data_IF_772740088225
#
_entry.id   IF_772740088225
#
_cell.length_a   1.000
_cell.length_b   1.000
_cell.length_c   1.000
_cell.angle_alpha   90.00
_cell.angle_beta   90.00
_cell.angle_gamma   90.00
#
_symmetry.space_group_name_H-M   'P 1'
#
loop_
_entity.id
_entity.type
_entity.pdbx_description
1 polymer ?
#
# COMPACT_ATOMS: atom_id res chain seq x y z
N UNK A 1 12.22 -3.20 -24.35
CA UNK A 1 12.16 -2.38 -23.13
C UNK A 1 13.36 -2.22 -22.33
N UNK A 2 14.07 -1.04 -22.20
CA UNK A 2 15.39 -1.15 -21.68
C UNK A 2 15.41 -0.94 -20.29
N UNK A 3 14.44 -1.10 -19.41
CA UNK A 3 14.64 -1.26 -18.19
C UNK A 3 14.32 -2.67 -17.71
N UNK A 4 13.77 -3.59 -18.15
CA UNK A 4 13.88 -5.31 -18.05
C UNK A 4 15.04 -5.75 -18.54
N UNK A 5 15.23 -5.19 -19.79
CA UNK A 5 16.32 -5.79 -20.53
C UNK A 5 17.75 -5.61 -19.74
N UNK A 6 17.69 -4.26 -19.15
CA UNK A 6 18.59 -3.56 -18.09
C UNK A 6 18.85 -4.66 -16.85
N UNK A 7 17.81 -5.02 -16.48
CA UNK A 7 17.80 -5.78 -14.84
C UNK A 7 18.28 -7.30 -15.28
N UNK A 8 17.62 -7.47 -16.16
CA UNK A 8 18.40 -9.29 -16.76
C UNK A 8 19.61 -9.70 -17.41
N UNK A 9 20.00 -7.78 -17.69
CA UNK A 9 21.02 -8.06 -18.62
C UNK A 9 22.87 -7.97 -17.00
N UNK A 10 22.09 -7.26 -15.68
CA UNK A 10 22.69 -7.47 -14.41
C UNK A 10 22.75 -8.48 -13.63
N UNK A 11 21.84 -9.30 -14.42
CA UNK A 11 21.36 -10.88 -13.58
C UNK A 11 22.29 -11.53 -14.45
N UNK A 12 23.73 -11.71 -13.99
CA UNK A 12 24.46 -13.21 -14.47
C UNK A 12 24.16 -14.01 -15.33
N UNK A 13 24.72 -14.60 -16.25
CA UNK A 13 24.20 -15.64 -17.30
C UNK A 13 23.67 -16.94 -16.59
N UNK A 14 23.57 -17.31 -15.45
CA UNK A 14 23.42 -18.81 -15.00
C UNK A 14 21.66 -18.39 -14.70
N UNK A 15 20.97 -17.22 -14.90
CA UNK A 15 19.18 -17.47 -14.72
C UNK A 15 19.04 -17.29 -15.81
N UNK A 16 19.43 -18.49 -16.66
CA UNK A 16 18.34 -19.05 -18.06
C UNK A 16 17.27 -19.51 -17.11
N UNK A 17 15.65 -18.62 -17.46
CA UNK A 17 14.57 -19.34 -17.54
C UNK A 17 14.00 -18.98 -15.71
N UNK A 18 13.86 -17.71 -15.68
CA UNK A 18 12.78 -17.24 -15.15
C UNK A 18 12.18 -16.75 -16.58
N UNK A 19 10.69 -17.41 -16.68
CA UNK A 19 10.26 -17.20 -17.98
C UNK A 19 9.41 -15.12 -17.36
N UNK A 20 9.65 -14.72 -18.34
CA UNK A 20 8.71 -13.11 -18.15
C UNK A 20 7.32 -13.64 -17.49
N UNK A 21 7.23 -14.05 -16.55
CA UNK A 21 6.05 -14.16 -15.93
C UNK A 21 6.11 -13.22 -14.55
N UNK A 22 6.68 -11.99 -14.97
CA UNK A 22 6.24 -11.18 -13.71
C UNK A 22 4.71 -10.62 -13.91
N UNK A 23 4.94 -9.54 -13.70
CA UNK A 23 3.00 -8.96 -13.28
C UNK A 23 2.50 -8.84 -14.89
N UNK A 24 3.54 -8.82 -15.76
CA UNK A 24 3.00 -8.76 -17.12
C UNK A 24 2.13 -9.75 -17.61
N UNK A 25 2.43 -11.29 -17.10
CA UNK A 25 1.95 -12.65 -17.66
C UNK A 25 0.67 -12.44 -17.11
N UNK A 26 0.09 -12.04 -15.73
CA UNK A 26 -1.07 -12.08 -15.16
C UNK A 26 -2.10 -10.76 -15.30
N UNK A 27 -1.29 -9.15 -15.81
CA UNK A 27 -2.14 -8.22 -16.19
C UNK A 27 -2.14 -7.87 -17.34
N UNK A 28 -1.61 -8.61 -18.03
CA UNK A 28 -0.74 -8.20 -19.75
C UNK A 28 -0.26 -7.22 -19.65
N UNK A 29 0.38 -7.05 -20.97
CA UNK A 29 1.81 -6.31 -21.23
C UNK A 29 1.41 -4.84 -21.62
N UNK A 30 -0.01 -4.32 -21.63
CA UNK A 30 -0.17 -3.06 -22.02
C UNK A 30 -0.33 -2.43 -20.59
N UNK A 31 0.41 -1.51 -20.66
CA UNK A 31 0.41 -0.33 -19.66
C UNK A 31 -0.66 0.50 -19.20
N UNK A 32 -0.96 1.37 -20.66
CA UNK A 32 -2.34 2.05 -20.47
C UNK A 32 -3.69 1.44 -19.83
N UNK A 33 -3.90 0.12 -19.97
CA UNK A 33 -4.92 -0.43 -19.33
C UNK A 33 -5.49 -0.08 -17.72
N UNK A 34 -6.02 0.02 -17.49
CA UNK A 34 -7.03 0.21 -16.33
C UNK A 34 -6.43 -0.61 -15.15
N UNK A 35 -6.02 -1.84 -15.47
CA UNK A 35 -5.85 -3.14 -14.78
C UNK A 35 -4.77 -2.44 -13.98
N UNK A 36 -3.99 -2.01 -14.23
CA UNK A 36 -2.81 -1.31 -13.47
C UNK A 36 -2.79 0.03 -12.32
N UNK A 37 -4.03 0.69 -12.54
CA UNK A 37 -4.72 2.01 -11.48
C UNK A 37 -5.12 1.03 -10.42
N UNK A 38 -5.88 -0.57 -10.67
CA UNK A 38 -7.38 -1.29 -9.96
C UNK A 38 -6.34 -1.90 -9.15
N UNK A 39 -5.46 -1.99 -9.68
CA UNK A 39 -3.89 -2.96 -8.78
C UNK A 39 -3.45 -2.26 -7.43
N UNK A 40 -3.56 -0.64 -8.23
CA UNK A 40 -2.67 -0.06 -7.35
C UNK A 40 -3.19 0.29 -6.03
N UNK A 41 -2.47 0.70 -4.65
CA UNK A 41 -3.00 0.94 -3.53
C UNK A 41 -3.76 2.47 -3.74
N UNK A 42 -3.42 3.08 -4.40
CA UNK A 42 -3.97 4.49 -5.03
C UNK A 42 -5.23 4.91 -5.29
N UNK A 43 -5.89 3.39 -5.99
CA UNK A 43 -7.03 3.10 -6.27
C UNK A 43 -8.22 3.27 -4.94
N UNK A 44 -7.81 2.76 -4.10
CA UNK A 44 -8.47 2.72 -2.48
C UNK A 44 -8.07 3.40 -1.81
N UNK A 45 -7.36 4.49 -1.53
CA UNK A 45 -7.44 5.52 -0.67
C UNK A 45 -7.68 6.23 -0.08
N UNK A 46 -9.53 5.81 -0.45
CA UNK A 46 -10.87 6.43 0.14
C UNK A 46 -11.80 5.12 0.95
N UNK A 47 -10.70 4.16 1.12
CA UNK A 47 -11.23 3.02 1.97
C UNK A 47 -10.09 2.80 3.04
N UNK A 48 -8.66 4.26 3.28
CA UNK A 48 -7.58 3.37 3.82
C UNK A 48 -8.30 4.88 5.32
N UNK A 49 -9.05 4.17 6.09
CA UNK A 49 -9.31 5.26 7.42
C UNK A 49 -8.45 5.13 8.57
N UNK A 50 -7.91 4.80 8.63
CA UNK A 50 -6.62 4.41 9.56
C UNK A 50 -5.47 5.10 9.65
N UNK A 51 -4.42 5.32 10.52
CA UNK A 51 -3.11 6.20 10.57
C UNK A 51 -2.44 5.01 9.95
N UNK A 52 -1.87 6.02 9.06
CA UNK A 52 -0.79 5.48 8.29
C UNK A 52 1.05 6.03 8.27
N UNK A 53 1.78 5.01 8.49
CA UNK A 53 2.85 5.75 8.33
C UNK A 53 3.77 5.01 7.46
N UNK A 54 4.37 5.41 6.30
CA UNK A 54 5.21 5.03 4.92
C UNK A 54 6.56 5.68 5.15
N UNK A 55 7.50 4.43 4.89
CA UNK A 55 9.03 4.89 4.82
C UNK A 55 9.39 4.45 3.59
N UNK A 56 9.90 5.32 2.85
CA UNK A 56 10.58 5.73 1.66
C UNK A 56 11.89 5.99 1.53
N UNK A 57 12.87 6.10 0.67
CA UNK A 57 14.00 6.40 0.44
C UNK A 57 14.01 7.13 -1.04
N UNK A 58 14.95 8.15 -0.78
CA UNK A 58 15.31 9.06 -2.20
C UNK A 58 16.13 8.29 -2.97
N UNK A 59 16.67 7.44 -2.44
CA UNK A 59 18.01 6.83 -3.28
C UNK A 59 17.84 5.44 -3.70
N UNK A 60 15.67 5.08 -2.95
CA UNK A 60 15.34 3.72 -3.68
C UNK A 60 15.51 3.86 -5.24
N UNK A 61 15.97 2.51 -5.59
CA UNK A 61 16.37 2.12 -6.63
C UNK A 61 15.05 1.36 -7.69
N UNK A 62 14.18 0.61 -6.67
CA UNK A 62 13.51 -0.65 -7.10
C UNK A 62 12.33 0.48 -7.16
N UNK A 63 11.89 1.30 -5.59
CA UNK A 63 10.53 1.64 -5.86
C UNK A 63 10.85 3.45 -5.77
N UNK A 64 10.71 4.08 -7.23
CA UNK A 64 10.89 5.60 -7.04
C UNK A 64 10.42 6.24 -5.92
N UNK A 65 10.32 7.11 -5.24
CA UNK A 65 10.40 7.94 -4.26
C UNK A 65 9.42 8.97 -4.62
N UNK A 66 8.88 9.16 -5.94
CA UNK A 66 8.14 9.77 -6.78
C UNK A 66 6.91 9.20 -7.13
N UNK A 67 6.57 7.99 -7.00
CA UNK A 67 5.36 7.55 -6.69
C UNK A 67 4.27 8.35 -5.56
N UNK A 68 5.37 8.37 -4.45
CA UNK A 68 4.67 8.81 -3.03
C UNK A 68 4.91 10.70 -3.30
N UNK A 69 5.21 11.35 -3.93
CA UNK A 69 5.61 12.73 -3.70
C UNK A 69 6.37 13.41 -4.73
N UNK A 70 6.04 14.29 -5.78
CA UNK A 70 6.94 14.86 -6.30
C UNK A 70 8.18 16.23 -5.65
N UNK A 71 7.83 15.85 -4.10
CA UNK A 71 8.80 16.94 -3.53
C UNK A 71 10.12 15.99 -3.50
N UNK A 72 10.94 16.91 -2.86
CA UNK A 72 12.52 16.24 -3.14
C UNK A 72 13.21 15.33 -4.00
N UNK A 73 13.16 16.21 -5.25
CA UNK A 73 14.27 15.45 -6.77
C UNK A 73 15.30 15.08 -6.47
N UNK A 74 15.70 14.24 -6.75
CA UNK A 74 17.35 13.95 -6.67
C UNK A 74 17.42 13.13 -7.97
N UNK A 75 18.15 13.78 -9.17
CA UNK A 75 18.04 13.22 -10.56
C UNK A 75 20.04 12.52 -10.52
N UNK A 76 19.68 11.74 -11.19
CA UNK A 76 20.29 10.87 -11.35
C UNK A 76 21.92 11.24 -12.35
N UNK A 77 22.99 10.68 -12.01
CA UNK A 77 24.29 11.06 -12.89
C UNK A 77 24.03 9.82 -13.83
N UNK A 78 23.06 10.27 -15.42
CA UNK A 78 23.35 9.23 -16.40
C UNK A 78 24.59 8.63 -16.58
N UNK A 79 25.85 9.02 -16.12
CA UNK A 79 26.95 8.42 -16.73
C UNK A 79 27.13 7.62 -15.70
N UNK A 80 26.55 7.04 -14.43
CA UNK A 80 26.52 6.19 -13.93
C UNK A 80 25.71 4.68 -14.17
N UNK A 81 24.35 5.07 -15.17
CA UNK A 81 23.34 4.30 -15.56
C UNK A 81 23.93 3.54 -17.08
N UNK A 82 23.50 2.94 -17.59
CA UNK A 82 23.33 2.18 -18.40
C UNK A 82 22.32 2.83 -19.30
N UNK A 83 22.97 3.05 -21.21
CA UNK A 83 22.56 4.17 -22.01
C UNK A 83 20.84 3.33 -22.12
N UNK A 84 19.74 4.62 -22.48
CA UNK A 84 18.59 4.36 -22.48
C UNK A 84 18.38 3.84 -20.91
N UNK A 85 18.76 3.94 -19.75
CA UNK A 85 18.22 3.55 -18.28
C UNK A 85 17.28 4.99 -17.99
N UNK A 86 15.56 4.89 -17.68
CA UNK A 86 14.90 5.50 -17.27
C UNK A 86 14.04 5.01 -16.29
N UNK A 87 14.05 6.27 -15.50
CA UNK A 87 12.94 6.27 -14.08
C UNK A 87 11.99 7.10 -13.53
N UNK A 88 12.23 8.04 -14.57
CA UNK A 88 10.73 8.69 -14.45
C UNK A 88 9.41 8.70 -14.51
N UNK A 89 8.89 8.49 -13.21
CA UNK A 89 7.66 8.53 -13.06
C UNK A 89 6.42 8.31 -13.71
N UNK A 90 6.59 9.71 -14.53
CA UNK A 90 5.40 10.02 -14.91
C UNK A 90 6.22 9.64 -16.73
N UNK A 91 7.08 9.62 -16.95
CA UNK A 91 7.50 8.66 -18.41
C UNK A 91 7.03 7.04 -18.37
N UNK A 92 7.12 6.83 -17.65
CA UNK A 92 6.86 5.08 -17.45
C UNK A 92 5.42 4.78 -17.17
N UNK A 93 5.18 5.27 -16.09
CA UNK A 93 3.12 5.08 -15.70
C UNK A 93 2.70 5.22 -17.18
N UNK A 94 2.19 4.49 -18.04
CA UNK A 94 1.55 5.28 -19.38
C UNK A 94 -0.29 5.29 -18.79
N UNK A 95 -0.85 4.41 -18.34
CA UNK A 95 -2.30 4.70 -17.93
C UNK A 95 -1.99 6.28 -16.66
N UNK A 96 -2.74 6.93 -17.34
CA UNK A 96 -3.45 8.69 -16.52
C UNK A 96 -3.45 8.43 -15.25
N UNK A 97 -5.07 7.60 -14.72
CA UNK A 97 -5.28 7.34 -13.78
C UNK A 97 -4.14 6.85 -13.02
N UNK A 98 -2.97 5.81 -13.21
CA UNK A 98 -2.32 5.59 -12.38
C UNK A 98 -1.18 6.57 -11.95
N UNK A 99 -0.89 7.61 -13.23
CA UNK A 99 0.01 8.83 -13.17
C UNK A 99 -0.38 9.45 -12.20
N UNK A 100 -0.33 8.90 -10.76
CA UNK A 100 -0.40 10.24 -9.39
C UNK A 100 0.35 10.13 -8.38
N UNK A 101 0.68 10.70 -8.03
CA UNK A 101 1.45 10.46 -6.63
C UNK A 101 0.42 10.31 -5.74
N UNK A 102 0.74 9.42 -4.34
CA UNK A 102 -0.30 9.61 -3.18
C UNK A 102 -0.50 11.02 -2.64
N UNK A 103 0.60 11.76 -2.90
CA UNK A 103 0.68 13.29 -1.82
C UNK A 103 -0.50 14.09 -3.14
N UNK A 104 -0.97 13.81 -3.99
CA UNK A 104 -1.93 14.24 -5.04
C UNK A 104 -3.43 13.52 -5.08
N UNK A 105 -3.43 12.27 -4.38
CA UNK A 105 -4.46 11.54 -4.35
C UNK A 105 -4.96 11.98 -2.49
N UNK A 106 -4.10 11.73 -1.60
CA UNK A 106 -4.71 11.94 -0.32
C UNK A 106 -4.69 13.80 -0.33
N UNK A 107 -4.33 14.51 -0.64
CA UNK A 107 -4.16 15.99 -0.68
C UNK A 107 -3.43 16.30 0.32
N UNK A 108 -2.67 17.26 0.29
CA UNK A 108 -1.80 18.15 1.30
C UNK A 108 -2.16 18.17 2.63
N UNK A 109 -3.41 18.53 3.17
CA UNK A 109 -3.81 18.81 4.41
C UNK A 109 -3.67 17.38 4.88
N UNK A 110 -4.21 16.34 4.58
CA UNK A 110 -4.15 15.23 4.98
C UNK A 110 -2.50 14.32 5.17
N UNK A 111 -1.58 14.84 4.53
CA UNK A 111 -0.25 14.11 4.72
C UNK A 111 0.59 15.16 5.02
N UNK A 112 1.63 14.35 5.90
CA UNK A 112 2.84 14.98 6.67
C UNK A 112 4.17 14.33 5.73
N UNK A 113 5.00 14.82 5.62
CA UNK A 113 6.39 14.46 5.30
C UNK A 113 7.11 14.65 6.53
N UNK A 114 7.73 13.81 6.74
CA UNK A 114 9.30 14.06 7.48
C UNK A 114 10.33 13.60 6.19
N UNK A 115 11.29 14.28 5.91
CA UNK A 115 12.79 14.45 5.44
C UNK A 115 13.76 14.05 6.70
N UNK A 116 14.63 13.00 6.53
CA UNK A 116 15.13 12.38 7.66
C UNK A 116 16.71 12.28 6.82
N UNK A 117 17.95 13.63 7.97
CA UNK A 117 18.83 13.65 6.65
C UNK A 117 19.28 12.49 7.63
N UNK A 118 20.77 11.67 6.22
CA UNK A 118 21.57 10.68 7.19
C UNK A 118 22.04 11.33 8.31
N UNK A 119 21.64 9.85 9.39
CA UNK A 119 22.46 10.11 10.50
C UNK A 119 23.78 9.65 11.05
N UNK A 120 24.55 9.93 11.98
CA UNK A 120 26.41 10.09 11.95
C UNK A 120 26.29 8.69 12.25
N UNK A 121 27.11 8.07 11.88
CA UNK A 121 28.04 6.59 11.46
C UNK A 121 27.35 5.74 11.16
N UNK A 122 26.47 6.44 10.14
CA UNK A 122 25.42 5.36 9.47
C UNK A 122 26.57 5.00 7.98
N UNK A 123 26.45 3.65 7.99
CA UNK A 123 27.36 2.94 6.34
C UNK A 123 26.42 2.72 5.30
N UNK A 124 26.62 3.04 4.38
CA UNK A 124 26.58 2.49 2.87
C UNK A 124 26.48 1.17 2.87
N UNK A 125 25.54 0.18 2.40
CA UNK A 125 25.44 -1.18 1.64
C UNK A 125 26.28 -0.92 0.41
N UNK A 126 27.47 -1.58 0.54
CA UNK A 126 28.19 -1.63 -0.81
C UNK A 126 27.95 -3.08 -1.42
N UNK A 127 27.77 -3.35 -3.03
CA UNK A 127 27.68 -4.60 -3.42
C UNK A 127 28.52 -5.55 -2.77
N UNK A 128 29.94 -5.61 -2.77
CA UNK A 128 30.72 -6.85 -2.31
C UNK A 128 30.68 -7.31 -0.79
N UNK A 129 29.96 -5.97 0.37
CA UNK A 129 29.39 -6.55 1.71
C UNK A 129 27.82 -7.70 1.25
N UNK A 130 27.14 -6.80 0.44
CA UNK A 130 25.66 -7.60 0.18
C UNK A 130 26.10 -9.05 -0.63
N UNK A 131 27.15 -9.02 -1.52
CA UNK A 131 27.30 -10.72 -1.73
C UNK A 131 28.24 -11.36 -0.65
N UNK A 132 28.41 -10.70 0.49
CA UNK A 132 29.51 -12.03 0.99
C UNK A 132 31.43 -11.58 0.64
N UNK A 133 31.84 -10.56 -0.56
CA UNK A 133 32.78 -10.46 -0.66
C UNK A 133 33.78 -9.71 -0.16
N UNK A 134 33.15 -8.84 1.01
CA UNK A 134 33.40 -8.03 2.29
C UNK A 134 32.71 -7.93 3.46
N UNK A 135 33.71 -7.70 4.58
CA UNK A 135 32.80 -7.78 6.03
C UNK A 135 31.75 -6.71 5.79
N UNK A 136 30.53 -7.11 6.45
CA UNK A 136 29.47 -5.52 6.78
C UNK A 136 30.11 -4.35 8.02
N UNK A 137 30.22 -3.42 7.85
CA UNK A 137 30.06 -2.51 8.78
C UNK A 137 29.89 -3.06 9.87
N UNK A 138 31.04 -2.68 11.01
CA UNK A 138 30.41 -3.22 12.62
C UNK A 138 29.66 -1.78 13.21
N UNK A 139 28.81 -2.15 14.16
CA UNK A 139 28.01 -0.38 14.36
C UNK A 139 26.71 0.12 13.65
N UNK A 140 26.50 0.79 13.80
CA UNK A 140 25.46 1.90 13.36
C UNK A 140 24.52 2.79 13.80
N UNK A 141 24.11 3.47 13.13
CA UNK A 141 23.18 4.81 13.91
C UNK A 141 22.79 4.55 15.17
N UNK A 142 22.42 5.63 15.79
CA UNK A 142 21.48 4.52 17.27
C UNK A 142 19.96 4.87 16.44
N UNK A 143 19.03 3.71 17.13
CA UNK A 143 18.16 3.53 15.91
C UNK A 143 16.80 4.97 16.96
N UNK A 144 16.35 5.71 15.70
CA UNK A 144 15.39 6.84 15.90
C UNK A 144 14.03 6.17 15.37
N UNK A 145 13.10 7.14 16.45
CA UNK A 145 11.46 6.95 16.19
C UNK A 145 11.16 7.50 14.86
N UNK A 146 10.58 7.11 14.27
CA UNK A 146 10.26 7.45 12.33
C UNK A 146 9.50 8.40 13.14
N UNK A 147 9.67 9.78 12.74
CA UNK A 147 9.10 10.97 13.03
C UNK A 147 7.47 10.82 11.82
N UNK A 148 6.51 11.38 13.10
CA UNK A 148 5.27 11.34 12.65
C UNK A 148 4.34 12.16 13.56
N UNK A 149 3.11 12.49 12.34
CA UNK A 149 2.29 13.75 13.05
C UNK A 149 0.80 13.07 14.12
N UNK A 150 0.65 13.21 14.93
CA UNK A 150 -0.72 12.40 15.11
C UNK A 150 -1.78 13.08 14.95
N UNK A 151 -1.63 14.63 14.50
CA UNK A 151 -2.85 14.94 13.71
C UNK A 151 -3.09 14.64 12.27
N UNK A 152 -2.53 13.82 11.60
CA UNK A 152 -2.38 13.77 9.87
C UNK A 152 -2.41 12.41 9.75
N UNK A 153 -3.33 11.77 9.08
CA UNK A 153 -3.62 10.43 9.08
C UNK A 153 -2.93 9.88 8.31
N UNK A 154 -1.92 10.64 7.41
CA UNK A 154 -0.79 10.07 6.28
C UNK A 154 0.22 10.55 7.29
N UNK A 155 1.31 9.57 7.60
CA UNK A 155 3.01 10.26 7.92
C UNK A 155 3.84 9.68 7.13
N UNK A 156 4.95 10.19 6.52
CA UNK A 156 5.98 9.48 5.15
C UNK A 156 7.02 9.93 6.09
N UNK A 157 7.84 8.86 6.15
CA UNK A 157 9.30 9.21 6.96
C UNK A 157 9.94 9.36 5.64
N UNK A 158 10.50 10.04 4.90
CA UNK A 158 11.59 10.01 3.49
C UNK A 158 13.13 10.00 4.26
N UNK A 159 13.90 8.87 3.68
CA UNK A 159 15.07 9.01 3.89
C UNK A 159 15.90 9.60 3.23
N UNK A 160 16.71 10.53 3.73
CA UNK A 160 17.43 11.51 2.36
C UNK A 160 18.70 10.74 2.02
N UNK A 161 18.68 9.95 1.29
CA UNK A 161 20.20 9.13 1.02
C UNK A 161 20.50 9.82 -0.34
N UNK A 162 20.17 10.73 -0.93
CA UNK A 162 20.85 11.59 -2.24
C UNK A 162 19.75 10.84 -3.37
N UNK A 163 20.70 10.79 -4.65
CA UNK A 163 20.61 10.51 -5.83
C UNK A 163 20.46 8.64 -5.54
N UNK A 164 19.63 7.93 -6.51
CA UNK A 164 19.98 6.75 -6.31
C UNK A 164 21.10 5.93 -7.09
N UNK A 165 21.78 4.83 -7.25
CA UNK A 165 22.77 4.57 -7.57
C UNK A 165 22.31 3.09 -8.47
N UNK A 166 23.21 2.54 -9.38
CA UNK A 166 22.66 1.67 -10.12
C UNK A 166 23.05 0.35 -9.36
N UNK A 167 23.32 0.04 -8.12
CA UNK A 167 23.80 -1.15 -7.38
C UNK A 167 22.32 -0.81 -6.17
N UNK A 168 22.00 0.32 -5.42
CA UNK A 168 21.56 0.71 -4.34
C UNK A 168 19.94 -0.39 -4.65
N UNK A 169 19.70 -0.67 -3.52
CA UNK A 169 18.16 -1.52 -3.08
C UNK A 169 16.84 -0.93 -3.05
N UNK A 170 16.26 -0.80 -2.32
CA UNK A 170 15.29 -0.05 -1.27
C UNK A 170 15.90 0.80 -0.23
N UNK A 171 17.17 0.55 0.29
CA UNK A 171 17.58 1.80 1.07
C UNK A 171 19.31 1.49 0.44
N UNK A 172 20.18 2.52 0.54
CA UNK A 172 21.85 2.65 0.33
C UNK A 172 22.06 2.59 1.00
N UNK A 173 21.66 3.34 2.58
CA UNK A 173 22.21 2.91 3.91
C UNK A 173 21.77 2.31 4.56
N UNK A 174 22.62 1.99 5.63
CA UNK A 174 22.11 1.36 6.97
C UNK A 174 21.04 1.89 7.92
N UNK A 175 20.24 1.95 7.61
CA UNK A 175 19.30 3.05 8.48
C UNK A 175 18.41 2.48 9.97
N UNK A 176 18.89 2.63 10.98
CA UNK A 176 18.52 2.17 12.01
C UNK A 176 17.01 3.08 12.32
N UNK A 177 16.02 2.36 12.23
CA UNK A 177 14.21 3.34 12.32
C UNK A 177 13.37 2.21 13.05
N UNK A 178 13.00 2.45 13.68
CA UNK A 178 11.47 2.01 14.18
C UNK A 178 10.24 2.96 14.61
N UNK A 179 9.06 2.33 14.52
CA UNK A 179 8.05 2.84 14.29
C UNK A 179 6.96 3.32 15.72
N UNK A 180 8.14 2.94 16.92
CA UNK A 180 7.17 2.73 18.04
C UNK A 180 6.49 3.60 18.81
N UNK A 181 7.02 5.18 18.95
CA UNK A 181 5.73 6.43 19.16
C UNK A 181 4.46 6.16 18.31
N UNK A 182 4.74 5.62 17.02
CA UNK A 182 3.50 5.82 16.45
C UNK A 182 2.44 4.40 16.93
N UNK A 183 3.46 3.17 16.82
CA UNK A 183 2.73 1.73 17.34
C UNK A 183 1.82 2.25 18.45
N UNK A 184 3.03 2.66 19.60
CA UNK A 184 2.64 2.66 21.06
C UNK A 184 1.34 3.44 21.30
N UNK A 185 1.28 4.37 19.98
CA UNK A 185 0.13 5.40 20.53
C UNK A 185 -1.44 5.16 20.25
N UNK A 186 -1.08 4.33 18.59
CA UNK A 186 -2.26 3.76 18.09
C UNK A 186 -2.67 1.94 18.74
N UNK A 187 -1.82 1.62 19.24
CA UNK A 187 -2.19 0.53 20.20
C UNK A 187 -3.13 0.77 21.41
N UNK A 188 -3.29 2.02 21.68
CA UNK A 188 -4.43 2.51 22.79
C UNK A 188 -5.02 3.49 22.28
N UNK A 189 -5.23 3.98 21.07
CA UNK A 189 -6.20 4.82 20.83
C UNK A 189 -7.61 4.08 20.65
N UNK A 190 -8.15 5.18 21.20
CA UNK A 190 -10.04 4.80 20.97
C UNK A 190 -9.98 4.43 19.14
N UNK A 191 -11.24 3.70 18.87
CA UNK A 191 -11.70 3.31 17.65
C UNK A 191 -12.20 4.69 17.60
N UNK A 192 -12.20 5.07 16.30
CA UNK A 192 -12.99 6.47 15.80
C UNK A 192 -14.25 5.96 15.18
N UNK A 193 -15.50 6.72 15.64
CA UNK A 193 -16.52 6.50 15.31
C UNK A 193 -16.73 6.95 13.52
N UNK A 194 -16.14 7.74 13.30
CA UNK A 194 -15.94 7.98 12.03
C UNK A 194 -14.86 6.86 10.79
N UNK A 195 -14.59 6.00 11.22
CA UNK A 195 -13.57 5.18 10.59
C UNK A 195 -14.67 4.15 9.73
N UNK A 196 -15.70 3.74 9.92
CA UNK A 196 -16.63 3.39 8.94
C UNK A 196 -17.31 4.49 7.90
N UNK A 197 -16.35 4.98 6.85
CA UNK A 197 -17.38 5.53 6.14
C UNK A 197 -18.23 5.20 5.13
N UNK A 198 -19.11 5.99 4.09
CA UNK A 198 -19.88 5.37 3.91
C UNK A 198 -19.16 4.28 2.22
N UNK A 199 -18.21 4.80 1.71
CA UNK A 199 -17.11 4.20 0.59
C UNK A 199 -16.92 2.84 1.41
N UNK A 200 -16.32 3.19 2.40
CA UNK A 200 -15.82 1.64 3.45
C UNK A 200 -17.03 0.24 3.45
N UNK A 201 -18.30 1.32 4.10
CA UNK A 201 -19.45 0.67 4.00
C UNK A 201 -19.75 -0.34 3.00
N UNK A 202 -19.66 0.70 1.64
CA UNK A 202 -20.22 0.23 0.18
C UNK A 202 -19.31 -0.94 -0.26
N UNK A 203 -17.76 -0.94 -0.10
CA UNK A 203 -16.64 -1.85 -0.07
C UNK A 203 -16.94 -2.99 0.75
N UNK A 204 -17.13 -3.18 1.85
CA UNK A 204 -17.61 -4.12 2.55
C UNK A 204 -18.93 -5.02 2.37
N UNK A 205 -20.06 -4.20 2.13
CA UNK A 205 -20.84 -4.67 1.49
C UNK A 205 -21.06 -5.32 -0.21
N UNK A 206 -20.33 -4.69 -0.98
CA UNK A 206 -19.77 -5.55 -2.01
C UNK A 206 -19.18 -7.10 -1.69
N UNK A 207 -18.21 -7.09 -1.03
CA UNK A 207 -18.06 -8.22 -0.56
C UNK A 207 -18.90 -9.34 -0.12
N UNK A 208 -19.15 -8.92 0.91
CA UNK A 208 -20.73 -10.06 1.46
C UNK A 208 -21.85 -9.84 0.38
N UNK A 209 -21.87 -9.30 -0.72
CA UNK A 209 -23.01 -10.32 -1.89
C UNK A 209 -22.00 -10.91 -2.62
N UNK A 210 -20.82 -11.08 -2.83
CA UNK A 210 -19.94 -11.31 -4.30
C UNK A 210 -19.54 -10.36 -5.07
N UNK A 211 -19.86 -9.10 -5.19
CA UNK A 211 -20.62 -8.14 -6.44
C UNK A 211 -19.39 -6.76 -6.56
N UNK A 212 -17.90 -7.55 -6.38
CA UNK A 212 -17.13 -6.07 -6.12
C UNK A 212 -17.01 -5.58 -7.52
N UNK A 213 -17.12 -4.06 -7.21
CA UNK A 213 -16.99 -2.95 -8.39
C UNK A 213 -15.01 -2.76 -8.45
N UNK A 214 -15.05 -2.25 -9.72
CA UNK A 214 -13.31 -2.12 -9.96
C UNK A 214 -12.33 -3.25 -9.82
N UNK A 215 -13.19 -4.58 -10.19
CA UNK A 215 -11.76 -5.36 -10.44
C UNK A 215 -11.52 -4.98 -11.91
N UNK A 216 -9.75 -5.19 -11.39
CA UNK A 216 -8.95 -5.11 -12.31
C UNK A 216 -9.05 -6.44 -13.63
N UNK A 217 -8.93 -6.86 -15.04
CA UNK A 217 -8.89 -7.39 -15.82
C UNK A 217 -7.40 -8.22 -15.97
N UNK A 218 -7.78 -9.72 -15.99
CA UNK A 218 -6.30 -10.29 -15.99
C UNK A 218 -5.77 -10.21 -17.64
N UNK A 219 -4.85 -10.61 -17.98
CA UNK A 219 -4.42 -10.78 -19.29
C UNK A 219 -4.95 -11.49 -19.84
N UNK A 220 -5.79 -13.13 -19.78
CA UNK A 220 -6.87 -13.82 -19.92
C UNK A 220 -8.14 -13.25 -20.63
N UNK A 221 -8.63 -12.25 -20.08
CA UNK A 221 -9.80 -11.51 -20.12
C UNK A 221 -10.53 -11.60 -19.09
N UNK A 222 -10.15 -12.60 -17.58
CA UNK A 222 -11.00 -12.46 -16.46
C UNK A 222 -10.94 -11.40 -15.85
N UNK A 223 -12.09 -11.10 -14.83
CA UNK A 223 -11.98 -10.81 -13.74
C UNK A 223 -10.90 -11.29 -12.76
N UNK A 224 -10.05 -10.57 -12.00
CA UNK A 224 -9.41 -10.57 -11.21
C UNK A 224 -10.06 -11.45 -9.92
N UNK A 225 -10.11 -12.52 -9.26
CA UNK A 225 -10.63 -13.06 -8.03
C UNK A 225 -10.04 -12.25 -6.91
N UNK A 226 -10.36 -11.05 -6.62
CA UNK A 226 -9.72 -10.51 -5.21
C UNK A 226 -10.93 -10.71 -3.88
N UNK A 227 -11.79 -12.12 -3.98
CA UNK A 227 -12.35 -12.56 -2.75
C UNK A 227 -11.76 -13.59 -2.24
N UNK A 228 -11.60 -14.03 -0.78
CA UNK A 228 -11.84 -15.45 -0.25
C UNK A 228 -13.45 -16.06 -0.78
N UNK A 229 -13.37 -17.25 -0.40
CA UNK A 229 -14.66 -17.91 -0.55
C UNK A 229 -16.02 -17.21 -0.15
N UNK A 230 -17.06 -17.67 -1.08
CA UNK A 230 -18.37 -16.78 -0.76
C UNK A 230 -18.80 -16.67 0.51
N UNK A 231 -18.98 -18.02 1.45
CA UNK A 231 -19.35 -18.17 2.52
C UNK A 231 -18.13 -17.46 3.83
N UNK A 232 -16.93 -17.78 3.37
CA UNK A 232 -16.20 -16.74 4.96
C UNK A 232 -15.99 -15.20 4.35
N UNK A 233 -16.25 -14.60 3.19
CA UNK A 233 -16.39 -13.59 3.19
C UNK A 233 -17.79 -12.49 3.29
N UNK A 234 -18.66 -13.45 3.12
CA UNK A 234 -20.01 -12.90 4.15
C UNK A 234 -19.94 -13.05 5.81
N UNK A 235 -19.35 -14.13 6.24
CA UNK A 235 -19.07 -14.00 7.77
C UNK A 235 -18.28 -13.09 7.75
N UNK A 236 -16.46 -12.68 7.33
CA UNK A 236 -15.81 -11.60 7.58
C UNK A 236 -16.47 -10.57 7.69
N UNK A 237 -17.52 -9.97 6.59
CA UNK A 237 -17.96 -9.01 6.39
C UNK A 237 -19.12 -8.47 7.31
N UNK A 238 -19.85 -9.44 7.64
CA UNK A 238 -21.14 -9.26 9.00
C UNK A 238 -20.56 -9.26 10.39
N UNK A 239 -18.89 -9.81 10.43
CA UNK A 239 -18.48 -10.23 11.78
C UNK A 239 -17.49 -8.43 12.16
N UNK A 240 -17.36 -8.12 11.26
CA UNK A 240 -16.24 -6.55 11.20
C UNK A 240 -17.08 -5.83 11.04
N UNK A 241 -18.27 -5.60 11.09
CA UNK A 241 -19.35 -4.40 10.97
C UNK A 241 -19.70 -4.86 12.61
N UNK A 242 -20.30 -5.85 12.87
CA UNK A 242 -20.87 -6.50 14.60
C UNK A 242 -19.55 -5.84 15.18
N UNK A 243 -18.24 -6.05 15.20
CA UNK A 243 -17.40 -5.32 16.03
C UNK A 243 -17.22 -4.06 16.12
N UNK A 244 -17.16 -3.85 14.91
CA UNK A 244 -16.92 -1.62 15.21
C UNK A 244 -18.64 -1.71 15.64
N UNK A 245 -19.94 -2.11 15.55
CA UNK A 245 -20.96 -1.54 16.04
C UNK A 245 -21.09 -1.57 17.79
N UNK A 246 -20.48 -3.10 17.52
CA UNK A 246 -19.86 -3.90 19.64
C UNK A 246 -18.60 -2.48 20.36
N UNK A 247 -18.11 -1.68 19.27
CA UNK A 247 -17.44 -1.21 20.18
C UNK A 247 -18.09 -0.28 21.29
N UNK A 248 -18.69 0.93 20.84
CA UNK A 248 -19.87 1.31 21.77
C UNK A 248 -21.46 1.79 21.11
N UNK A 249 -21.84 2.73 22.01
CA UNK A 249 -23.53 2.94 21.19
C UNK A 249 -23.37 3.98 20.19
N UNK A 250 -22.14 4.83 20.47
CA UNK A 250 -22.44 5.63 19.11
C UNK A 250 -21.90 5.24 17.86
N UNK A 251 -21.12 3.98 17.95
CA UNK A 251 -20.44 3.41 16.64
C UNK A 251 -21.69 2.57 16.03
N UNK A 252 -22.83 1.92 17.04
CA UNK A 252 -23.44 0.99 16.28
C UNK A 252 -24.86 2.20 16.30
N UNK A 253 -24.95 3.35 16.82
CA UNK A 253 -25.87 4.48 15.47
C UNK A 253 -25.30 4.69 14.43
N UNK A 254 -23.57 5.19 14.41
CA UNK A 254 -23.09 5.62 13.02
C UNK A 254 -23.40 4.47 12.32
N UNK A 255 -22.96 3.03 12.32
CA UNK A 255 -23.06 2.38 11.07
C UNK A 255 -24.82 2.32 10.73
N UNK A 256 -25.89 2.19 11.67
CA UNK A 256 -27.24 2.67 11.31
C UNK A 256 -27.26 3.39 10.36
N UNK A 257 -26.89 4.69 10.65
CA UNK A 257 -26.87 6.27 9.98
C UNK A 257 -25.93 6.00 8.87
N UNK A 258 -24.86 5.49 8.63
CA UNK A 258 -24.29 5.27 7.05
C UNK A 258 -25.22 4.20 6.37
N UNK A 259 -25.37 3.19 6.80
CA UNK A 259 -25.94 2.44 5.98
C UNK A 259 -27.18 2.21 5.71
N UNK A 260 -28.23 2.90 6.21
CA UNK A 260 -29.60 3.79 5.64
C UNK A 260 -29.41 4.37 4.76
N UNK A 261 -28.43 5.76 4.61
CA UNK A 261 -28.13 6.42 3.40
C UNK A 261 -27.37 5.53 2.28
N UNK A 262 -26.77 4.49 2.65
CA UNK A 262 -25.69 3.45 1.62
C UNK A 262 -26.93 2.86 0.23
N UNK A 263 -26.66 2.50 -0.39
CA UNK A 263 -27.10 2.21 -1.82
C UNK A 263 -27.12 0.60 -1.44
N UNK A 264 -26.32 -0.51 -1.30
CA UNK A 264 -26.54 -1.82 -0.83
C UNK A 264 -27.32 -1.89 0.40
N UNK A 265 -28.20 -2.79 0.27
CA UNK A 265 -29.51 -3.47 1.77
C UNK A 265 -29.54 -4.82 1.71
N UNK A 266 -28.63 -5.74 1.60
CA UNK A 266 -28.61 -7.31 1.89
C UNK A 266 -29.07 -7.43 3.46
N UNK A 267 -29.37 -6.59 4.43
CA UNK A 267 -29.98 -6.66 5.28
C UNK A 267 -31.36 -6.07 5.38
N UNK A 268 -31.54 -5.73 4.46
CA UNK A 268 -32.98 -4.77 4.19
C UNK A 268 -32.71 -3.40 4.38
N UNK A 269 -34.01 -2.41 4.77
CA UNK A 269 -34.03 -1.25 4.58
C UNK A 269 -32.86 -0.59 5.78
N UNK A 270 -32.96 -1.27 6.67
CA UNK A 270 -31.96 -1.00 8.09
C UNK A 270 -31.48 -1.59 8.41
N UNK A 271 -31.02 -1.57 9.38
CA UNK A 271 -29.43 -2.49 9.99
C UNK A 271 -29.27 -2.45 12.10
N UNK A 272 -29.72 -3.36 12.62
CA UNK A 272 -29.00 -3.14 13.73
C UNK A 272 -28.12 -4.12 14.32
N UNK A 273 -27.39 -4.06 15.94
CA UNK A 273 -26.18 -5.20 15.93
C UNK A 273 -27.21 -6.48 16.05
N UNK A 274 -28.58 -6.98 16.88
CA UNK A 274 -29.34 -7.56 16.71
C UNK A 274 -29.48 -8.30 15.58
N UNK A 275 -29.72 -7.72 14.30
CA UNK A 275 -30.19 -8.43 12.57
C UNK A 275 -28.89 -8.29 12.04
N UNK A 276 -27.75 -7.80 12.21
CA UNK A 276 -25.98 -8.74 12.65
C UNK A 276 -26.20 -9.63 13.23
N UNK A 277 -26.04 -9.89 14.07
CA UNK A 277 -25.91 -11.30 15.07
C UNK A 277 -26.58 -12.28 14.98
N UNK A 278 -27.86 -12.37 14.08
CA UNK A 278 -28.74 -13.40 13.86
C UNK A 278 -28.42 -13.93 11.91
N UNK A 279 -27.68 -12.57 11.29
CA UNK A 279 -27.36 -12.98 9.90
C UNK A 279 -25.55 -14.19 10.35
N UNK A 280 -24.96 -13.23 11.31
CA UNK A 280 -23.49 -14.29 11.69
C UNK A 280 -23.81 -15.35 12.50
N UNK A 281 -24.95 -15.33 13.07
CA UNK A 281 -25.47 -17.12 13.53
C UNK A 281 -25.75 -18.22 12.19
N UNK A 282 -26.77 -17.78 11.44
CA UNK A 282 -27.01 -18.52 10.16
C UNK A 282 -25.73 -18.50 9.69
N UNK A 283 -24.75 -17.97 9.29
CA UNK A 283 -23.69 -18.13 8.27
C UNK A 283 -22.55 -19.17 9.11
N UNK A 284 -22.47 -18.94 10.34
CA UNK A 284 -21.73 -20.05 11.34
C UNK A 284 -22.30 -21.31 11.33
N UNK A 285 -23.85 -21.53 11.12
CA UNK A 285 -24.32 -22.66 11.07
C UNK A 285 -24.10 -23.42 10.13
N UNK A 286 -24.41 -22.52 8.85
CA UNK A 286 -24.00 -22.99 7.14
C UNK A 286 -22.24 -23.36 7.28
N UNK A 287 -21.39 -23.08 7.69
CA UNK A 287 -20.65 -23.27 7.61
C UNK A 287 -20.02 -24.59 8.90
N UNK A 288 -21.31 -25.25 9.61
CA UNK A 288 -21.20 -26.27 10.64
C UNK A 288 -20.09 -26.12 12.02
N UNK A 289 -20.30 -24.73 11.95
CA UNK A 289 -19.82 -24.05 13.09
C UNK A 289 -20.90 -23.70 14.18
#
# INVERSE_FOLDING_TARGET
>A
MPILRAVSELADEKMHSIPVLGCYGVFGADLTSDAWYLVSPISFVDLITCPVLIQVATGDMLVPHSQVTSRFPRPIDPELFPKGYQRDFASLTLNEKARRTLEEIVGGDNIRFHLLPLPEGIHEFTRAAIVGQAPMPKGGPENIDRPWDPTRQWNVAIFDEGPPLPHSGHTRYSWACSPDGFVATYKQAPLPVDLLTPSKLDRVLQRYMGELANVPMLADGAPANRLNYPRLEKLDAVTGLLDYASTSRAHAKHLARVYRKGRRKPFGHRTSVGELCRVRERLLLALGA
#
